data_IF_511324821383
#
_entry.id   IF_511324821383
#
_cell.length_a   1.000
_cell.length_b   1.000
_cell.length_c   1.000
_cell.angle_alpha   90.00
_cell.angle_beta   90.00
_cell.angle_gamma   90.00
#
_symmetry.space_group_name_H-M   'P 1'
#
loop_
_entity.id
_entity.type
_entity.pdbx_description
1 polymer ?
#
# COMPACT_ATOMS: atom_id res chain seq x y z
N UNK A 1 -3.17 -47.83 -35.90
CA UNK A 1 -2.01 -47.29 -35.55
C UNK A 1 -2.61 -45.95 -35.26
N UNK A 2 -3.02 -45.42 -36.14
CA UNK A 2 -3.79 -43.75 -35.78
C UNK A 2 -4.95 -43.39 -34.88
N UNK A 3 -5.52 -44.57 -34.91
CA UNK A 3 -6.64 -44.53 -33.56
C UNK A 3 -6.24 -44.60 -32.38
N UNK A 4 -5.27 -45.51 -32.29
CA UNK A 4 -4.79 -45.69 -30.95
C UNK A 4 -3.65 -44.55 -30.57
N UNK A 5 -2.81 -43.92 -31.33
CA UNK A 5 -2.02 -42.71 -31.43
C UNK A 5 -2.66 -41.34 -30.99
N UNK A 6 -4.20 -41.52 -31.28
CA UNK A 6 -5.21 -40.25 -31.21
C UNK A 6 -5.67 -40.48 -29.82
N UNK A 7 -5.81 -41.72 -29.03
CA UNK A 7 -6.38 -42.21 -27.99
C UNK A 7 -5.78 -42.21 -26.55
N UNK A 8 -4.43 -42.50 -27.20
CA UNK A 8 -3.47 -42.01 -26.03
C UNK A 8 -3.23 -40.77 -26.20
N UNK A 9 -2.81 -39.45 -27.02
CA UNK A 9 -3.01 -38.68 -27.23
C UNK A 9 -4.04 -37.55 -26.03
N UNK A 10 -5.37 -37.86 -26.31
CA UNK A 10 -6.36 -37.38 -25.44
C UNK A 10 -6.18 -38.39 -24.34
N UNK A 11 -5.70 -39.00 -24.10
CA UNK A 11 -5.97 -39.37 -22.46
C UNK A 11 -4.35 -39.06 -21.92
N UNK A 12 -3.19 -38.77 -22.36
CA UNK A 12 -2.22 -37.99 -22.07
C UNK A 12 -2.67 -36.68 -21.61
N UNK A 13 -3.19 -35.77 -22.85
CA UNK A 13 -4.07 -34.75 -22.72
C UNK A 13 -5.25 -34.26 -21.05
N UNK A 14 -5.81 -35.44 -21.09
CA UNK A 14 -6.28 -35.52 -19.94
C UNK A 14 -6.11 -35.49 -18.69
N UNK A 15 -4.96 -36.55 -18.21
CA UNK A 15 -4.27 -36.65 -16.84
C UNK A 15 -3.60 -35.09 -17.21
N UNK A 16 -2.83 -34.58 -18.28
CA UNK A 16 -2.16 -33.23 -17.81
C UNK A 16 -3.27 -32.03 -17.09
N UNK A 17 -4.51 -32.11 -17.78
CA UNK A 17 -5.53 -31.75 -17.52
C UNK A 17 -6.03 -31.62 -16.02
N UNK A 18 -6.16 -33.02 -15.73
CA UNK A 18 -6.36 -33.51 -13.99
C UNK A 18 -5.35 -32.89 -12.83
N UNK A 19 -3.79 -33.18 -13.29
CA UNK A 19 -3.03 -32.18 -12.66
C UNK A 19 -3.04 -30.61 -12.30
N UNK A 20 -3.49 -29.87 -13.58
CA UNK A 20 -3.60 -28.47 -13.44
C UNK A 20 -4.53 -27.82 -12.81
N UNK A 21 -5.41 -28.43 -12.04
CA UNK A 21 -6.90 -28.11 -11.38
C UNK A 21 -6.49 -27.65 -9.59
N UNK A 22 -5.05 -28.50 -9.42
CA UNK A 22 -4.75 -28.32 -8.11
C UNK A 22 -3.59 -27.12 -7.35
N UNK A 23 -3.18 -26.35 -8.25
CA UNK A 23 -1.79 -25.78 -7.79
C UNK A 23 -2.31 -24.47 -6.61
N UNK A 24 -1.61 -24.11 -6.17
CA UNK A 24 -1.77 -23.48 -4.26
C UNK A 24 -0.24 -23.30 -3.63
N UNK A 25 -0.20 -21.78 -3.81
CA UNK A 25 1.29 -21.92 -3.34
C UNK A 25 0.82 -20.76 -1.99
N UNK A 26 1.83 -20.37 -1.29
CA UNK A 26 1.83 -19.35 -0.27
C UNK A 26 3.39 -18.89 -0.34
N UNK A 27 3.23 -16.71 -0.26
CA UNK A 27 4.24 -16.04 0.19
C UNK A 27 4.21 -15.26 1.04
N UNK A 28 4.70 -15.28 1.90
CA UNK A 28 5.55 -14.44 2.78
C UNK A 28 5.78 -13.18 2.44
N UNK A 29 5.11 -11.81 2.66
CA UNK A 29 6.02 -10.54 2.52
C UNK A 29 6.07 -9.41 3.62
N UNK A 30 7.44 -9.25 3.71
CA UNK A 30 7.57 -7.82 4.34
C UNK A 30 7.31 -6.52 4.03
N UNK A 31 6.79 -5.25 4.54
CA UNK A 31 6.51 -4.05 3.90
C UNK A 31 7.55 -3.03 4.60
N UNK A 32 8.18 -2.47 3.83
CA UNK A 32 8.76 -1.44 4.92
C UNK A 32 8.59 0.10 4.09
N UNK A 33 8.22 0.66 4.89
CA UNK A 33 8.02 2.09 4.15
C UNK A 33 9.09 3.34 4.66
N UNK A 34 9.88 3.74 4.05
CA UNK A 34 10.78 4.80 4.31
C UNK A 34 10.13 6.31 5.42
N UNK A 35 10.69 6.09 6.20
CA UNK A 35 10.31 7.12 7.28
C UNK A 35 11.15 8.40 7.64
N UNK A 36 11.99 8.51 6.34
CA UNK A 36 13.03 9.16 6.67
C UNK A 36 12.73 10.64 6.79
N UNK A 37 11.43 11.35 6.05
CA UNK A 37 10.90 12.81 6.31
C UNK A 37 10.57 13.13 7.43
N UNK A 38 9.71 11.65 8.07
CA UNK A 38 9.14 12.08 9.62
C UNK A 38 10.68 11.84 10.06
N UNK A 39 11.54 11.21 10.59
CA UNK A 39 12.94 11.64 11.11
C UNK A 39 13.54 12.65 11.10
N UNK A 40 14.00 13.17 9.99
CA UNK A 40 14.34 14.49 9.63
C UNK A 40 13.44 15.68 9.93
N UNK A 41 11.99 15.33 9.99
CA UNK A 41 10.96 16.35 10.91
C UNK A 41 11.27 16.33 12.24
N UNK A 42 11.65 15.15 13.38
CA UNK A 42 11.47 14.88 14.14
C UNK A 42 12.97 15.39 14.48
N UNK A 43 13.95 15.34 13.58
CA UNK A 43 15.47 15.52 14.30
C UNK A 43 15.48 17.27 14.32
N UNK A 44 15.14 17.70 13.37
CA UNK A 44 14.94 19.63 13.56
C UNK A 44 14.21 20.14 14.83
N UNK A 45 13.66 19.47 15.61
CA UNK A 45 12.99 19.56 17.02
C UNK A 45 14.31 19.69 18.58
N UNK A 46 14.31 20.56 18.72
CA UNK A 46 15.42 20.70 20.16
C UNK A 46 14.83 20.08 21.25
N UNK A 47 13.63 20.04 21.57
CA UNK A 47 13.24 19.31 22.62
C UNK A 47 12.72 17.69 22.72
N UNK A 48 13.53 17.44 21.63
CA UNK A 48 13.26 15.62 21.47
C UNK A 48 14.92 14.91 22.60
N UNK A 49 14.31 14.62 23.46
CA UNK A 49 15.86 13.66 24.15
C UNK A 49 16.05 12.43 23.11
N UNK A 50 16.93 11.77 23.18
CA UNK A 50 17.44 10.69 22.79
C UNK A 50 17.16 9.19 23.00
N UNK A 51 16.36 9.52 24.25
CA UNK A 51 15.47 8.16 24.59
C UNK A 51 13.86 8.47 23.99
N UNK A 52 13.86 9.66 23.81
CA UNK A 52 12.17 9.80 23.32
C UNK A 52 12.40 9.65 21.60
N UNK A 53 13.21 9.77 21.19
CA UNK A 53 13.85 9.44 19.86
C UNK A 53 13.78 8.45 19.53
N UNK A 54 14.30 7.29 20.06
CA UNK A 54 14.92 5.69 20.57
C UNK A 54 13.07 5.27 20.29
N UNK A 55 12.45 5.45 21.29
CA UNK A 55 11.11 5.37 21.46
C UNK A 55 10.30 5.21 20.46
N UNK A 56 10.11 6.63 19.55
CA UNK A 56 9.59 6.76 18.14
C UNK A 56 9.75 6.09 17.43
N UNK A 57 11.70 6.28 16.91
CA UNK A 57 11.77 5.14 16.03
C UNK A 57 11.46 3.87 16.37
N UNK A 58 11.69 3.24 17.40
CA UNK A 58 10.92 2.06 17.87
C UNK A 58 9.20 1.65 17.44
N UNK A 59 8.36 2.49 17.81
CA UNK A 59 7.17 2.39 17.45
C UNK A 59 6.89 3.00 15.86
N UNK A 60 7.65 3.91 15.29
CA UNK A 60 7.72 3.64 14.23
C UNK A 60 7.70 2.24 12.98
N UNK A 61 9.07 1.95 13.33
CA UNK A 61 9.67 0.23 12.86
C UNK A 61 8.49 -0.58 12.94
N UNK A 62 7.97 -0.68 14.16
CA UNK A 62 6.86 -1.49 14.33
C UNK A 62 5.44 -1.23 13.68
N UNK A 63 5.23 -0.01 13.39
CA UNK A 63 4.27 0.42 12.29
C UNK A 63 4.51 0.83 10.94
N UNK A 64 5.38 0.63 10.62
CA UNK A 64 5.84 0.66 9.43
C UNK A 64 6.58 -0.33 8.39
N UNK A 65 6.87 -1.59 9.28
CA UNK A 65 7.71 -2.83 8.89
C UNK A 65 6.30 -3.82 9.09
N UNK A 66 5.58 -4.69 8.25
CA UNK A 66 4.60 -5.64 8.50
C UNK A 66 5.16 -6.32 7.85
N UNK A 67 4.47 -7.33 8.43
CA UNK A 67 4.63 -8.86 7.72
C UNK A 67 2.87 -9.05 7.07
N UNK A 68 2.91 -9.36 5.69
CA UNK A 68 1.78 -10.06 4.84
C UNK A 68 2.22 -11.34 4.76
N UNK A 69 0.52 -12.03 4.65
CA UNK A 69 0.77 -14.05 4.03
C UNK A 69 -0.64 -13.45 2.62
N UNK A 70 0.61 -13.69 1.39
CA UNK A 70 -0.26 -14.05 0.18
C UNK A 70 -0.45 -15.56 0.01
N UNK A 71 -1.78 -15.80 -0.20
CA UNK A 71 -2.21 -17.25 -0.45
C UNK A 71 -3.01 -17.08 -2.17
N UNK A 72 -1.94 -18.22 -2.69
CA UNK A 72 -2.76 -17.56 -4.03
C UNK A 72 -2.70 -18.98 -4.92
N UNK A 73 -3.61 -19.00 -6.21
CA UNK A 73 -3.55 -20.39 -6.98
C UNK A 73 -3.58 -19.43 -8.33
N UNK A 74 -3.39 -20.04 -9.42
CA UNK A 74 -3.88 -20.06 -11.20
C UNK A 74 -4.43 -18.45 -11.21
N UNK A 75 -5.48 -18.42 -10.62
CA UNK A 75 -6.35 -17.52 -10.99
C UNK A 75 -6.67 -16.38 -9.65
N UNK A 76 -6.62 -16.84 -8.58
CA UNK A 76 -6.85 -15.80 -7.27
C UNK A 76 -5.68 -15.73 -6.29
N UNK A 77 -6.08 -14.85 -5.47
CA UNK A 77 -4.88 -15.01 -4.46
C UNK A 77 -6.16 -13.87 -3.35
N UNK A 78 -5.46 -14.13 -2.33
CA UNK A 78 -5.90 -13.57 -1.09
C UNK A 78 -4.48 -12.88 0.06
N UNK A 79 -4.41 -11.87 0.22
CA UNK A 79 -3.10 -10.88 1.06
C UNK A 79 -3.84 -10.30 1.65
N UNK A 80 -3.31 -10.94 3.35
CA UNK A 80 -3.26 -10.01 4.30
C UNK A 80 -2.54 -10.26 5.19
N UNK A 81 -2.65 -8.86 5.95
CA UNK A 81 -1.52 -8.68 7.15
C UNK A 81 -1.58 -9.91 8.73
N UNK A 82 -0.71 -9.76 8.88
CA UNK A 82 -0.18 -11.11 10.10
C UNK A 82 -0.38 -10.09 10.80
N UNK A 83 -1.49 -10.59 11.68
CA UNK A 83 -1.92 -10.01 12.85
C UNK A 83 -0.78 -10.29 13.91
N UNK A 84 0.38 -9.04 14.51
CA UNK A 84 0.97 -9.63 16.02
C UNK A 84 -0.08 -9.10 17.13
N UNK A 85 -0.59 -9.56 17.78
CA UNK A 85 -0.90 -9.65 18.72
C UNK A 85 -0.69 -7.79 19.50
N UNK A 86 -1.33 -6.70 19.53
CA UNK A 86 -1.39 -5.05 19.70
C UNK A 86 -1.10 -5.19 21.12
N UNK A 87 -0.32 -4.76 21.44
CA UNK A 87 0.15 -4.23 23.12
C UNK A 87 -0.81 -3.40 23.61
N UNK A 88 -1.60 -3.65 24.41
CA UNK A 88 -2.67 -3.10 25.08
C UNK A 88 -2.41 -1.11 24.97
N UNK A 89 -3.50 -0.70 24.46
CA UNK A 89 -3.13 0.55 24.41
C UNK A 89 -2.83 1.79 23.07
N UNK A 90 -3.08 0.96 21.98
CA UNK A 90 -2.90 1.19 20.86
C UNK A 90 -4.38 2.13 20.83
N UNK A 91 -4.42 3.66 21.06
CA UNK A 91 -5.36 4.25 20.64
C UNK A 91 -5.82 4.40 18.83
N UNK A 92 -7.43 4.84 18.61
CA UNK A 92 -7.94 4.30 17.71
C UNK A 92 -7.20 5.36 16.28
N UNK A 93 -6.87 6.35 16.85
CA UNK A 93 -5.94 7.76 15.77
C UNK A 93 -4.38 6.24 15.17
N UNK A 94 -3.85 5.50 15.82
CA UNK A 94 -2.53 5.55 15.66
C UNK A 94 -3.06 3.90 14.57
N UNK A 95 -4.30 3.22 14.62
CA UNK A 95 -4.87 1.97 13.43
C UNK A 95 -5.37 3.01 12.68
N UNK A 96 -6.10 3.98 12.76
CA UNK A 96 -6.48 4.60 11.33
C UNK A 96 -5.07 5.00 10.76
N UNK A 97 -4.25 5.55 10.85
CA UNK A 97 -3.04 6.11 10.30
C UNK A 97 -2.09 4.75 10.08
N UNK A 98 -2.39 3.56 10.43
CA UNK A 98 -1.64 1.86 10.10
C UNK A 98 -2.27 1.97 9.31
N UNK A 99 -4.15 1.76 8.67
CA UNK A 99 -4.44 1.50 7.61
C UNK A 99 -4.84 2.47 6.56
N UNK A 100 -4.49 3.48 6.36
CA UNK A 100 -4.14 4.97 5.44
C UNK A 100 -2.45 4.48 4.83
N UNK A 101 -1.79 3.74 5.72
CA UNK A 101 -0.42 3.86 5.39
C UNK A 101 -0.45 2.59 4.59
N UNK A 102 -1.24 1.77 4.09
CA UNK A 102 -1.37 0.91 3.25
C UNK A 102 -0.54 -0.81 4.19
N UNK A 103 -1.34 -0.36 5.62
CA UNK A 103 -1.82 -1.99 6.23
C UNK A 103 -3.41 -1.73 6.40
N UNK A 104 -3.56 -3.09 6.76
CA UNK A 104 -4.79 -3.33 7.36
C UNK A 104 -5.91 -4.18 6.00
N UNK A 105 -7.18 -4.08 6.29
CA UNK A 105 -7.59 -5.44 5.34
C UNK A 105 -7.43 -6.65 4.61
N UNK A 106 -8.02 -7.43 3.95
CA UNK A 106 -7.68 -7.97 3.33
C UNK A 106 -7.86 -7.99 1.61
N UNK A 107 -7.07 -7.99 1.20
CA UNK A 107 -6.93 -8.04 -0.41
C UNK A 107 -6.87 -9.37 -1.13
N UNK A 108 -8.86 -9.44 -1.50
CA UNK A 108 -8.10 -10.73 -2.80
C UNK A 108 -8.54 -10.13 -4.52
N UNK A 109 -7.88 -10.70 -4.97
CA UNK A 109 -8.00 -10.49 -6.50
C UNK A 109 -8.50 -11.74 -7.19
N UNK A 110 -9.04 -11.75 -8.57
CA UNK A 110 -8.60 -12.86 -9.08
C UNK A 110 -8.27 -12.04 -10.48
N UNK A 111 -7.68 -12.56 -11.21
CA UNK A 111 -6.99 -12.27 -12.67
C UNK A 111 -7.30 -13.01 -13.54
N UNK A 112 -8.00 -13.83 -13.62
CA UNK A 112 -9.26 -14.47 -14.28
C UNK A 112 -10.46 -13.47 -15.19
N UNK A 113 -10.98 -13.61 -13.61
CA UNK A 113 -12.77 -12.44 -13.97
C UNK A 113 -11.99 -11.29 -13.59
N UNK A 114 -10.89 -10.44 -14.04
CA UNK A 114 -10.18 -9.18 -13.52
C UNK A 114 -11.16 -8.43 -12.82
N UNK A 115 -10.92 -8.62 -12.10
CA UNK A 115 -11.99 -8.17 -10.01
C UNK A 115 -11.16 -8.06 -9.10
N UNK A 116 -10.87 -7.14 -8.20
CA UNK A 116 -10.33 -7.12 -6.59
C UNK A 116 -11.10 -7.06 -5.83
N UNK A 117 -11.10 -7.29 -4.43
CA UNK A 117 -11.95 -6.55 -2.97
C UNK A 117 -11.03 -6.41 -2.13
N UNK A 118 -11.53 -5.05 -0.96
CA UNK A 118 -10.37 -5.20 -0.38
C UNK A 118 -11.86 -4.19 0.79
N UNK A 119 -11.90 -5.39 1.76
CA UNK A 119 -12.14 -4.66 3.08
C UNK A 119 -11.29 -3.82 3.92
N UNK A 120 -12.08 -2.57 4.23
CA UNK A 120 -11.29 -1.95 5.10
C UNK A 120 -12.10 -1.02 6.11
N UNK A 121 -11.47 -1.11 7.42
CA UNK A 121 -11.77 -0.26 8.09
C UNK A 121 -11.80 1.66 8.22
N UNK A 122 -12.55 2.44 8.04
CA UNK A 122 -11.97 3.68 8.24
C UNK A 122 -12.81 4.63 9.31
N UNK A 123 -12.63 4.92 10.90
CA UNK A 123 -13.35 5.80 11.63
C UNK A 123 -14.69 4.77 12.10
N UNK A 124 -13.88 3.38 12.28
CA UNK A 124 -14.72 2.50 12.87
C UNK A 124 -16.16 2.03 12.44
N UNK A 125 -15.81 2.28 10.91
CA UNK A 125 -17.09 1.76 9.52
C UNK A 125 -16.25 0.93 8.55
N UNK A 126 -16.56 0.30 8.47
CA UNK A 126 -16.14 -1.10 7.60
C UNK A 126 -16.81 -1.07 5.85
N UNK A 127 -15.66 -1.13 5.00
CA UNK A 127 -15.88 -0.48 3.86
C UNK A 127 -16.12 -2.11 2.68
N UNK A 128 -16.22 -2.44 1.89
CA UNK A 128 -15.80 -3.45 0.85
C UNK A 128 -15.71 -2.71 -0.23
N UNK A 129 -14.44 -2.21 -0.63
CA UNK A 129 -13.97 -1.71 -1.45
C UNK A 129 -14.17 -2.84 -2.94
N UNK A 130 -14.76 -2.78 -3.74
CA UNK A 130 -14.82 -3.84 -5.19
C UNK A 130 -14.76 -3.27 -6.49
N UNK A 131 -13.89 -3.52 -7.23
CA UNK A 131 -13.79 -2.87 -8.61
C UNK A 131 -13.11 -4.12 -9.58
N UNK A 132 -13.03 -3.15 -10.63
CA UNK A 132 -11.96 -3.87 -11.66
C UNK A 132 -10.48 -4.13 -11.41
N UNK A 133 -10.00 -5.00 -11.16
CA UNK A 133 -8.39 -4.94 -11.26
C UNK A 133 -7.65 -4.12 -12.82
N UNK A 134 -7.03 -3.27 -12.41
CA UNK A 134 -6.64 -2.49 -12.56
C UNK A 134 -4.91 -2.68 -13.39
N UNK A 135 -5.00 -2.48 -14.90
CA UNK A 135 -4.00 -3.20 -16.03
C UNK A 135 -2.86 -2.58 -15.59
N UNK A 136 -1.92 -3.42 -15.44
CA UNK A 136 0.05 -2.46 -15.39
C UNK A 136 0.23 -2.78 -16.55
N UNK A 137 0.94 -1.94 -17.48
CA UNK A 137 1.74 -2.00 -18.43
C UNK A 137 3.06 -1.97 -17.70
N UNK A 138 3.30 -2.93 -18.18
CA UNK A 138 5.18 -3.45 -17.38
C UNK A 138 5.94 -3.14 -18.66
N UNK A 139 6.77 -2.62 -18.33
CA UNK A 139 8.35 -2.93 -19.08
C UNK A 139 8.97 -3.69 -18.58
N UNK A 140 9.30 -4.98 -19.24
CA UNK A 140 10.56 -5.76 -18.96
C UNK A 140 11.69 -5.24 -19.26
N UNK A 141 12.32 -5.37 -18.14
CA UNK A 141 13.98 -4.82 -18.36
C UNK A 141 14.84 -5.85 -18.09
N UNK A 142 16.18 -5.63 -18.51
CA UNK A 142 17.28 -6.80 -18.07
C UNK A 142 18.03 -7.12 -17.60
N UNK A 143 18.00 -6.43 -16.07
CA UNK A 143 18.07 -6.14 -14.95
C UNK A 143 17.64 -7.72 -14.40
N UNK A 144 18.69 -8.34 -13.10
CA UNK A 144 18.24 -9.41 -12.86
C UNK A 144 18.86 -9.36 -11.31
N UNK A 145 17.76 -10.21 -10.32
CA UNK A 145 18.88 -10.10 -8.80
C UNK A 145 18.53 -11.69 -8.11
N UNK A 146 19.33 -12.02 -7.24
CA UNK A 146 18.65 -13.13 -6.28
C UNK A 146 17.98 -12.74 -5.58
N UNK A 147 16.84 -13.00 -5.11
CA UNK A 147 15.81 -13.15 -4.19
C UNK A 147 15.34 -14.25 -3.46
N UNK A 148 16.21 -14.71 -2.21
CA UNK A 148 15.87 -15.90 -1.53
C UNK A 148 16.56 -16.91 -2.83
N UNK A 149 15.90 -18.21 -3.13
CA UNK A 149 16.15 -18.69 -4.06
C UNK A 149 15.95 -18.96 -4.89
N UNK A 150 15.15 -17.76 -6.18
CA UNK A 150 14.66 -17.48 -7.28
C UNK A 150 15.41 -16.53 -7.80
N UNK A 151 15.85 -16.34 -9.18
CA UNK A 151 16.62 -15.66 -9.84
C UNK A 151 15.10 -14.18 -10.38
N UNK A 152 15.11 -12.97 -10.19
CA UNK A 152 14.26 -12.33 -10.44
C UNK A 152 14.62 -11.45 -11.41
N UNK A 153 13.50 -10.82 -12.76
CA UNK A 153 13.55 -9.89 -13.48
C UNK A 153 13.30 -8.78 -13.24
N UNK A 154 13.84 -7.90 -13.64
CA UNK A 154 13.00 -6.10 -13.37
C UNK A 154 12.24 -6.02 -14.24
N UNK A 155 10.84 -5.42 -13.78
CA UNK A 155 9.99 -5.05 -14.12
C UNK A 155 9.71 -3.52 -13.84
N UNK A 156 9.48 -2.50 -15.08
CA UNK A 156 8.91 -1.04 -14.08
C UNK A 156 7.27 -0.92 -14.79
N UNK A 157 6.57 -0.34 -14.28
CA UNK A 157 5.16 0.10 -14.72
C UNK A 157 4.60 1.83 -14.49
N UNK A 158 4.00 2.47 -14.88
CA UNK A 158 3.44 3.68 -14.34
C UNK A 158 1.66 3.42 -13.75
N UNK A 159 1.53 4.00 -13.12
CA UNK A 159 0.45 4.05 -12.47
C UNK A 159 0.19 5.20 -11.73
N UNK A 160 -1.51 6.21 -11.65
CA UNK A 160 -2.41 6.75 -11.07
C UNK A 160 -1.91 6.31 -9.44
N UNK A 161 -1.94 7.52 -8.93
CA UNK A 161 -2.14 7.20 -7.19
C UNK A 161 -3.26 7.44 -6.73
N UNK A 162 -3.80 6.73 -6.14
CA UNK A 162 -5.07 6.67 -5.35
C UNK A 162 -5.68 7.30 -4.68
N UNK A 163 -6.26 8.75 -4.10
CA UNK A 163 -6.30 9.51 -3.15
C UNK A 163 -6.67 9.51 -1.74
N UNK A 164 -6.67 7.79 -1.56
CA UNK A 164 -6.86 7.19 -0.40
C UNK A 164 -5.21 6.61 0.25
N UNK A 165 -4.28 6.30 -0.71
CA UNK A 165 -2.82 5.67 -0.57
C UNK A 165 -2.36 6.97 0.07
N UNK A 166 -1.84 6.94 0.83
CA UNK A 166 -0.97 8.11 1.87
C UNK A 166 0.56 7.55 1.73
N UNK A 167 0.95 6.29 1.43
CA UNK A 167 1.95 6.25 0.82
C UNK A 167 3.21 6.94 0.01
N UNK A 168 2.26 7.89 -0.71
CA UNK A 168 2.89 8.39 -1.28
C UNK A 168 2.99 9.67 -1.29
N UNK A 169 2.10 10.10 -0.79
CA UNK A 169 2.61 11.45 0.11
C UNK A 169 3.78 12.08 0.04
N UNK A 170 4.05 13.43 0.04
CA UNK A 170 5.47 13.91 -0.69
C UNK A 170 5.43 15.28 0.17
N UNK A 171 6.43 15.15 1.16
CA UNK A 171 6.49 16.91 1.23
C UNK A 171 7.23 17.75 0.13
N UNK A 172 6.37 18.65 0.30
CA UNK A 172 6.36 20.17 -1.03
C UNK A 172 8.05 20.73 -0.79
N UNK A 173 8.91 20.16 -1.45
CA UNK A 173 10.38 20.88 -1.43
C UNK A 173 9.54 22.39 -1.23
N UNK A 174 10.47 23.42 0.09
CA UNK A 174 10.29 24.34 -0.32
C UNK A 174 11.61 24.63 -1.26
N UNK A 175 11.06 25.26 -2.28
CA UNK A 175 12.68 25.74 -3.38
C UNK A 175 13.14 26.48 -2.59
N UNK A 176 14.63 26.00 -2.55
CA UNK A 176 15.60 26.63 -2.31
C UNK A 176 15.76 28.10 -3.40
N UNK A 177 15.48 29.51 -2.65
CA UNK A 177 15.05 30.26 -3.98
C UNK A 177 16.88 30.61 -4.08
N UNK A 178 17.55 30.31 -4.97
CA UNK A 178 18.86 31.31 -5.13
C UNK A 178 18.77 32.68 -5.31
N UNK A 179 19.50 32.94 -4.35
CA UNK A 179 19.51 34.72 -3.87
C UNK A 179 20.08 34.86 -5.46
N UNK A 180 19.15 35.62 -6.38
CA UNK A 180 19.27 36.86 -6.84
C UNK A 180 18.87 37.79 -6.73
N UNK A 181 19.61 38.70 -6.30
CA UNK A 181 19.57 40.31 -5.55
C UNK A 181 19.08 40.88 -6.98
N UNK A 182 17.68 40.91 -7.01
CA UNK A 182 17.37 42.81 -7.36
C UNK A 182 16.10 43.08 -6.71
N UNK A 183 15.61 44.11 -5.84
CA UNK A 183 15.52 45.10 -5.13
C UNK A 183 14.37 45.55 -6.17
N UNK A 184 13.02 45.17 -5.79
CA UNK A 184 11.97 46.02 -6.18
C UNK A 184 11.10 46.01 -4.70
N UNK A 185 11.11 47.06 -3.95
CA UNK A 185 10.40 47.35 -2.55
C UNK A 185 8.83 47.12 -3.23
N UNK A 186 7.73 46.43 -2.69
CA UNK A 186 6.32 47.18 -2.78
C UNK A 186 5.69 46.21 -1.21
N UNK A 187 5.36 46.62 -0.05
CA UNK A 187 4.59 46.50 1.27
C UNK A 187 4.31 45.32 1.70
N UNK A 188 4.44 44.55 2.78
CA UNK A 188 4.53 43.54 3.60
C UNK A 188 2.19 44.08 3.51
N UNK A 189 1.78 43.31 3.23
CA UNK A 189 0.17 42.50 3.70
C UNK A 189 0.87 41.04 4.33
N UNK A 190 0.36 41.72 5.99
CA UNK A 190 0.59 40.17 6.55
C UNK A 190 -0.59 39.60 6.19
N UNK A 191 -0.21 38.40 5.46
CA UNK A 191 -1.03 37.34 4.96
C UNK A 191 -0.66 36.29 6.73
N UNK A 192 -1.31 36.25 7.24
CA UNK A 192 -2.06 35.02 8.48
C UNK A 192 -1.08 33.63 8.16
N UNK A 193 0.06 33.05 8.50
CA UNK A 193 0.12 31.47 8.11
C UNK A 193 -1.01 30.84 8.61
N UNK A 194 -1.82 30.66 8.35
CA UNK A 194 -2.30 28.99 8.57
C UNK A 194 -1.50 28.43 8.45
N UNK A 195 -1.27 27.41 10.03
CA UNK A 195 -0.30 26.42 9.50
C UNK A 195 -1.07 25.10 9.36
N UNK A 196 -1.38 25.12 8.09
CA UNK A 196 -1.97 23.87 7.85
C UNK A 196 -1.13 22.16 8.14
N UNK A 197 -1.14 21.21 8.27
CA UNK A 197 -0.25 20.35 8.36
C UNK A 197 -0.26 19.64 6.75
N UNK A 198 -1.28 20.03 5.97
CA UNK A 198 -1.71 19.53 4.63
C UNK A 198 -0.87 20.27 3.49
N UNK A 199 -0.92 21.62 4.01
CA UNK A 199 -0.47 22.34 2.56
C UNK A 199 1.17 22.61 2.26
N UNK A 200 1.69 21.94 3.16
CA UNK A 200 3.43 21.28 2.99
C UNK A 200 3.68 19.62 2.39
N UNK A 201 1.98 19.21 1.41
CA UNK A 201 2.35 18.22 1.28
C UNK A 201 1.77 18.14 -0.22
N UNK A 202 2.13 17.17 -0.92
CA UNK A 202 2.32 16.82 -2.74
C UNK A 202 1.94 15.29 -2.60
N UNK A 203 0.11 15.10 -3.62
CA UNK A 203 0.50 14.12 -4.34
C UNK A 203 0.42 13.92 -5.84
N UNK A 204 1.66 13.15 -6.35
CA UNK A 204 1.80 13.16 -7.65
C UNK A 204 1.22 12.39 -8.09
N UNK A 205 0.03 12.82 -9.06
CA UNK A 205 -0.95 12.41 -9.74
C UNK A 205 -0.80 10.89 -10.28
N UNK A 206 1.13 10.29 -10.71
CA UNK A 206 1.48 9.36 -11.13
C UNK A 206 2.54 9.00 -10.50
N UNK A 207 2.87 7.49 -10.56
CA UNK A 207 4.07 6.85 -9.71
C UNK A 207 4.61 6.21 -10.14
N UNK A 208 6.11 5.69 -10.64
CA UNK A 208 6.71 4.88 -10.90
C UNK A 208 6.66 3.69 -10.31
N UNK A 209 6.52 2.26 -10.35
CA UNK A 209 6.46 1.13 -9.87
C UNK A 209 7.73 0.44 -10.23
N UNK A 210 8.41 -0.12 -9.53
CA UNK A 210 9.27 -1.05 -9.69
C UNK A 210 8.92 -2.31 -9.09
N UNK A 211 9.09 -3.44 -10.07
CA UNK A 211 8.92 -4.74 -9.74
C UNK A 211 9.83 -5.84 -9.90
N UNK A 212 10.03 -6.61 -9.34
CA UNK A 212 10.91 -8.28 -9.55
C UNK A 212 9.99 -9.20 -9.36
N UNK A 213 10.57 -10.33 -10.38
CA UNK A 213 9.15 -11.50 -10.48
C UNK A 213 10.65 -12.67 -10.60
N UNK A 214 9.85 -14.02 -10.59
CA UNK A 214 10.43 -14.94 -11.31
C UNK A 214 9.57 -15.85 -11.65
N UNK A 215 10.14 -16.39 -13.51
CA UNK A 215 9.66 -16.82 -14.07
C UNK A 215 9.14 -18.70 -13.36
N UNK A 216 10.26 -18.64 -12.73
CA UNK A 216 10.28 -20.08 -11.99
C UNK A 216 9.10 -20.82 -11.09
N UNK A 217 8.26 -19.75 -10.89
CA UNK A 217 6.49 -19.89 -10.48
C UNK A 217 5.62 -19.27 -11.89
N UNK A 218 5.29 -19.83 -12.33
CA UNK A 218 5.18 -19.13 -13.60
C UNK A 218 3.31 -19.03 -13.22
N UNK A 219 2.85 -17.68 -12.65
CA UNK A 219 1.45 -17.42 -12.20
C UNK A 219 2.05 -15.93 -12.49
N UNK A 220 1.00 -14.78 -12.58
CA UNK A 220 0.90 -13.65 -12.46
C UNK A 220 0.36 -13.06 -11.13
N UNK A 221 0.85 -13.50 -10.01
CA UNK A 221 0.25 -13.16 -8.77
C UNK A 221 0.96 -12.05 -8.42
N UNK A 222 1.03 -11.43 -7.48
CA UNK A 222 1.94 -10.82 -6.24
C UNK A 222 1.27 -10.05 -5.25
N UNK A 223 1.90 -9.41 -4.37
CA UNK A 223 1.29 -8.69 -2.93
C UNK A 223 0.32 -7.38 -3.68
N UNK A 224 -0.56 -7.19 -2.70
CA UNK A 224 -1.80 -6.22 -3.39
C UNK A 224 -2.75 -6.42 -4.47
N UNK A 225 -2.69 -5.66 -5.12
CA UNK A 225 -3.19 -5.24 -6.22
C UNK A 225 -1.89 -5.30 -7.74
N UNK A 226 -1.03 -5.71 -7.22
CA UNK A 226 0.19 -6.11 -8.38
C UNK A 226 0.00 -7.23 -9.06
N UNK A 227 0.18 -7.26 -10.51
CA UNK A 227 -0.48 -9.09 -11.11
C UNK A 227 0.41 -8.24 -12.93
N UNK A 228 0.25 -9.33 -13.25
CA UNK A 228 0.30 -9.40 -14.68
C UNK A 228 1.40 -9.79 -15.14
N UNK A 229 2.86 -10.14 -14.31
CA UNK A 229 4.16 -10.61 -14.97
C UNK A 229 4.14 -12.11 -15.10
N UNK A 230 4.86 -12.32 -16.08
CA UNK A 230 4.99 -13.75 -16.16
C UNK A 230 5.82 -15.04 -15.50
N UNK A 231 5.27 -14.79 -14.35
CA UNK A 231 5.72 -15.09 -12.54
C UNK A 231 5.42 -14.15 -11.51
N UNK A 232 5.15 -15.14 -10.39
CA UNK A 232 5.00 -14.71 -8.88
C UNK A 232 5.88 -13.21 -8.81
N UNK A 233 5.74 -12.06 -8.39
CA UNK A 233 6.16 -11.11 -8.11
C UNK A 233 6.55 -11.66 -6.48
N UNK A 234 7.98 -10.95 -6.88
CA UNK A 234 8.81 -11.54 -4.92
C UNK A 234 9.24 -10.07 -4.33
N UNK A 235 9.19 -8.94 -5.28
CA UNK A 235 9.54 -7.49 -4.71
C UNK A 235 8.73 -6.60 -5.60
N UNK A 236 7.86 -5.78 -4.76
CA UNK A 236 7.65 -4.07 -5.35
C UNK A 236 8.05 -3.41 -4.72
N UNK A 237 8.52 -2.02 -5.27
CA UNK A 237 8.53 -0.63 -5.09
C UNK A 237 8.14 -0.09 -5.59
N UNK A 238 6.74 0.82 -4.56
CA UNK A 238 5.75 1.99 -4.83
C UNK A 238 6.18 2.84 -3.90
N UNK A 239 6.61 4.28 -4.66
CA UNK A 239 7.13 5.84 -3.88
C UNK A 239 8.44 5.01 -2.92
N UNK A 240 7.66 4.99 -1.80
CA UNK A 240 8.49 5.04 -0.47
C UNK A 240 8.16 3.60 -0.03
N UNK A 241 7.86 2.91 -0.77
CA UNK A 241 7.32 1.55 0.04
C UNK A 241 8.27 0.37 -0.90
N UNK A 242 8.69 -0.14 0.08
CA UNK A 242 9.17 -1.69 -0.60
C UNK A 242 8.21 -3.38 0.19
N UNK A 243 7.78 -3.84 -0.61
CA UNK A 243 7.68 -5.10 -0.44
C UNK A 243 8.30 -6.17 -0.63
N UNK A 244 9.56 -7.12 0.19
CA UNK A 244 9.70 -7.51 -0.55
C UNK A 244 9.32 -8.84 0.19
N UNK A 245 9.13 -10.14 -0.56
CA UNK A 245 9.00 -12.02 -0.36
C UNK A 245 10.28 -12.51 0.69
N UNK A 246 9.86 -12.71 1.41
CA UNK A 246 10.97 -13.26 2.63
C UNK A 246 11.07 -14.95 2.34
N UNK A 247 9.53 -15.65 2.02
CA UNK A 247 9.67 -16.75 1.85
C UNK A 247 8.33 -17.38 0.97
N UNK A 248 8.57 -18.66 0.39
CA UNK A 248 7.87 -18.92 -0.32
C UNK A 248 7.28 -20.55 0.24
N UNK A 249 6.44 -21.23 -0.13
CA UNK A 249 5.97 -22.44 0.24
C UNK A 249 4.59 -23.03 -1.11
N UNK A 250 4.82 -23.45 -1.89
CA UNK A 250 4.34 -24.34 -3.39
C UNK A 250 3.97 -25.85 -2.52
N UNK A 251 2.40 -25.96 -3.14
CA UNK A 251 1.75 -27.60 -2.93
C UNK A 251 1.73 -27.63 -1.59
N UNK A 252 1.67 -26.96 -0.91
CA UNK A 252 0.85 -26.94 0.42
C UNK A 252 -0.47 -28.13 0.51
N UNK A 253 0.22 -29.36 1.66
CA UNK A 253 -1.17 -30.38 1.55
C UNK A 253 -2.09 -29.28 2.53
N UNK A 254 -1.81 -28.53 3.45
CA UNK A 254 -3.03 -27.76 3.88
C UNK A 254 -3.25 -26.65 2.96
N UNK A 255 -4.37 -26.79 1.88
CA UNK A 255 -5.07 -25.87 0.84
C UNK A 255 -5.69 -24.92 1.86
N UNK A 256 -5.49 -23.36 1.65
CA UNK A 256 -5.98 -22.23 1.95
C UNK A 256 -7.36 -21.85 1.42
N UNK A 257 -8.62 -21.84 1.86
CA UNK A 257 -9.26 -20.94 1.14
C UNK A 257 -9.45 -19.49 0.42
N UNK A 258 -9.49 -19.57 -0.69
CA UNK A 258 -9.06 -18.05 -1.41
C UNK A 258 -10.44 -17.58 -1.87
N UNK A 259 -11.27 -16.71 -0.61
CA UNK A 259 -12.82 -16.61 -0.68
C UNK A 259 -12.24 -15.16 -0.87
N UNK A 260 -12.88 -14.41 -1.39
CA UNK A 260 -13.35 -12.89 -1.60
C UNK A 260 -14.08 -12.32 0.12
N UNK A 261 -13.65 -11.00 0.78
CA UNK A 261 -14.45 -10.87 1.89
C UNK A 261 -15.60 -10.22 1.43
N UNK A 262 -16.37 -10.04 2.54
CA UNK A 262 -17.85 -9.82 2.04
C UNK A 262 -18.62 -9.51 3.23
N UNK A 263 -18.01 -8.42 4.02
CA UNK A 263 -18.00 -7.79 5.17
C UNK A 263 -18.17 -5.77 4.91
N UNK A 264 -18.50 -5.69 5.42
CA UNK A 264 -18.76 -3.34 5.33
C UNK A 264 -19.56 -3.51 3.97
N UNK A 265 -19.40 -2.29 3.99
CA UNK A 265 -20.53 -1.36 2.87
C UNK A 265 -19.60 -1.29 1.55
N UNK A 266 -20.21 -2.28 0.90
CA UNK A 266 -19.98 -2.08 -0.50
C UNK A 266 -19.63 -0.58 -1.42
N UNK A 267 -18.49 -0.38 -2.21
CA UNK A 267 -18.19 0.65 -2.62
C UNK A 267 -17.20 0.32 -3.80
N UNK A 268 -17.15 1.68 -4.43
CA UNK A 268 -15.92 1.41 -5.60
C UNK A 268 -14.73 2.18 -5.04
N UNK A 269 -13.90 1.93 -5.97
CA UNK A 269 -12.43 2.51 -5.03
C UNK A 269 -12.65 3.89 -5.04
N UNK A 270 -12.90 4.95 -6.54
CA UNK A 270 -13.41 6.28 -6.25
C UNK A 270 -14.54 6.57 -4.94
N UNK A 271 -15.42 5.98 -5.38
CA UNK A 271 -16.67 6.07 -3.96
C UNK A 271 -16.29 6.37 -2.45
N UNK A 272 -14.86 5.26 -2.17
CA UNK A 272 -13.90 5.28 -1.26
C UNK A 272 -12.68 6.10 -0.70
N UNK A 273 -12.47 6.52 -2.42
CA UNK A 273 -11.35 7.54 -1.83
C UNK A 273 -12.03 9.05 -2.11
N UNK A 274 -13.17 8.69 -2.64
CA UNK A 274 -14.09 10.27 -1.66
C UNK A 274 -14.20 10.95 -0.69
N UNK A 275 -15.01 8.85 -0.13
CA UNK A 275 -15.46 9.25 1.90
C UNK A 275 -13.99 9.84 2.30
N UNK A 276 -13.49 8.91 1.99
CA UNK A 276 -11.82 9.36 3.02
C UNK A 276 -11.71 10.61 2.79
N UNK A 277 -11.33 10.99 1.48
CA UNK A 277 -11.02 12.73 1.21
C UNK A 277 -11.80 13.67 1.73
N UNK A 278 -13.15 13.50 1.79
CA UNK A 278 -14.21 14.14 2.34
C UNK A 278 -14.05 14.31 4.00
N UNK A 279 -14.06 13.13 4.67
CA UNK A 279 -13.69 13.11 6.11
C UNK A 279 -12.59 13.80 6.51
N UNK A 280 -11.67 13.51 5.60
CA UNK A 280 -10.13 14.19 6.16
C UNK A 280 -10.89 16.00 6.25
N UNK A 281 -11.23 16.29 5.15
CA UNK A 281 -11.02 17.72 4.96
C UNK A 281 -12.92 18.32 6.40
N UNK A 282 -13.57 17.60 6.33
CA UNK A 282 -14.46 17.95 7.80
C UNK A 282 -13.63 17.47 8.89
N UNK A 283 -12.36 16.51 9.26
CA UNK A 283 -11.59 16.63 10.76
C UNK A 283 -10.50 17.94 10.51
N UNK A 284 -10.34 18.25 9.71
CA UNK A 284 -8.95 19.41 9.43
C UNK A 284 -10.17 20.71 9.36
N UNK A 285 -11.26 20.68 9.02
CA UNK A 285 -12.09 22.26 9.47
C UNK A 285 -12.31 22.27 11.04
N UNK A 286 -12.72 21.00 11.52
CA UNK A 286 -12.43 20.74 12.91
C UNK A 286 -11.89 21.40 13.65
N UNK A 287 -10.78 20.64 13.64
CA UNK A 287 -8.98 20.97 13.84
C UNK A 287 -8.87 22.39 14.27
N UNK A 288 -9.26 23.38 12.89
CA UNK A 288 -8.67 24.35 12.49
C UNK A 288 -9.65 25.26 13.78
N UNK A 289 -11.15 24.95 13.35
CA UNK A 289 -11.76 25.52 14.43
C UNK A 289 -11.68 25.24 16.02
N UNK A 290 -10.44 24.66 16.53
CA UNK A 290 -10.08 24.99 17.56
C UNK A 290 -8.58 25.14 18.04
N UNK A 291 -7.80 25.22 17.05
CA UNK A 291 -6.38 25.87 17.37
C UNK A 291 -6.67 27.48 17.23
N UNK A 292 -7.98 28.21 16.46
CA UNK A 292 -7.71 29.02 16.45
C UNK A 292 -8.25 30.17 18.00
N UNK A 293 -8.68 29.35 18.82
CA UNK A 293 -9.22 30.04 20.03
C UNK A 293 -8.49 29.96 21.20
N UNK A 294 -7.48 30.18 21.34
CA UNK A 294 -6.27 30.41 22.09
C UNK A 294 -6.52 31.42 23.16
N UNK A 295 -7.21 32.73 22.82
CA UNK A 295 -7.02 34.34 22.58
C UNK A 295 -8.21 34.65 22.70
N UNK A 296 -9.48 34.43 23.36
CA UNK A 296 -10.54 35.17 23.73
C UNK A 296 -11.48 35.03 24.78
N UNK A 297 -10.39 36.24 25.93
CA UNK A 297 -11.32 36.55 27.08
C UNK A 297 -12.94 36.47 27.03
N UNK A 298 -13.38 35.45 27.90
CA UNK A 298 -15.17 35.47 28.65
C UNK A 298 -14.79 36.53 28.82
N UNK A 299 -15.22 37.86 28.38
CA UNK A 299 -15.88 38.80 29.03
C UNK A 299 -17.23 38.78 29.69
N UNK A 300 -17.40 38.55 30.42
CA UNK A 300 -18.68 38.27 31.67
C UNK A 300 -18.79 39.72 32.04
N UNK A 301 -19.88 40.22 31.09
CA UNK A 301 -20.80 41.12 31.63
C UNK A 301 -21.68 40.76 32.45
N UNK A 302 -22.41 41.25 34.14
CA UNK A 302 -23.51 41.82 34.23
C UNK A 302 -23.65 42.82 34.11
#
# INVERSE_FOLDING_TARGET
>A
MKTIVVTLLTFFAAIISAFAQDFQGMAVYESKTSTADAKATLAGNREITPEMQKMFEERMKKMFEKTFVLNFDRNASIYKEEEKLDAPGQGGGMRMMSNMMGGGGTHYKNVKEKIFTVDKEFFGKEFLVKDTLPKLNWKLEGETKQIGNYLCFKATAVRPVSQSDFRNFRRKKEEEKKDDKEVVKEEKKEETKTTNFMDGWEMPSEVQITAWYTPDIPINQGPENYWGLPGLILEVTDGKTVILCSKVVLNTKDKKEIKAPKNGKEVTQAEYDKIVMEKMAEMREMNQGRGGRGGTQFRIGG
#
